data_IF_405848097972
#
_entry.id   IF_405848097972
#
_cell.length_a   1.000
_cell.length_b   1.000
_cell.length_c   1.000
_cell.angle_alpha   90.00
_cell.angle_beta   90.00
_cell.angle_gamma   90.00
#
_symmetry.space_group_name_H-M   'P 1'
#
loop_
_entity.id
_entity.type
_entity.pdbx_description
1 polymer ?
#
# COMPACT_ATOMS: atom_id res chain seq x y z
N UNK A 1 -13.06 -44.67 -29.52
CA UNK A 1 -11.87 -44.14 -29.29
C UNK A 1 -11.33 -42.44 -28.67
N UNK A 2 -11.35 -42.24 -30.28
CA UNK A 2 -10.94 -41.01 -30.38
C UNK A 2 -11.69 -39.63 -29.87
N UNK A 3 -13.09 -39.61 -29.71
CA UNK A 3 -13.86 -38.71 -28.86
C UNK A 3 -13.73 -38.49 -27.87
N UNK A 4 -13.16 -39.62 -26.53
CA UNK A 4 -13.28 -39.84 -25.30
C UNK A 4 -11.93 -38.78 -24.48
N UNK A 5 -10.78 -38.67 -25.73
CA UNK A 5 -9.56 -38.14 -25.45
C UNK A 5 -9.21 -36.78 -25.73
N UNK A 6 -10.33 -36.35 -26.57
CA UNK A 6 -10.96 -34.56 -26.42
C UNK A 6 -11.66 -34.13 -25.35
N UNK A 7 -12.52 -34.46 -24.74
CA UNK A 7 -13.24 -33.97 -23.86
C UNK A 7 -12.74 -34.02 -21.96
N UNK A 8 -11.34 -34.56 -22.02
CA UNK A 8 -10.27 -35.02 -20.93
C UNK A 8 -9.55 -33.70 -21.07
N UNK A 9 -8.99 -33.28 -22.42
CA UNK A 9 -8.30 -31.85 -22.47
C UNK A 9 -8.88 -31.01 -22.28
N UNK A 10 -10.31 -30.83 -22.97
CA UNK A 10 -11.22 -29.52 -22.38
C UNK A 10 -11.78 -29.38 -20.80
N UNK A 11 -11.20 -30.18 -19.87
CA UNK A 11 -11.43 -30.51 -18.97
C UNK A 11 -10.29 -29.74 -17.83
N UNK A 12 -9.33 -29.82 -18.57
CA UNK A 12 -8.26 -29.25 -18.10
C UNK A 12 -7.73 -27.76 -17.94
N UNK A 13 -8.18 -27.72 -19.31
CA UNK A 13 -8.09 -25.80 -19.23
C UNK A 13 -8.97 -25.12 -18.75
N UNK A 14 -10.32 -25.38 -17.95
CA UNK A 14 -10.92 -24.76 -16.91
C UNK A 14 -10.53 -24.65 -15.55
N UNK A 15 -9.97 -25.15 -15.28
CA UNK A 15 -9.10 -25.45 -13.79
C UNK A 15 -8.37 -24.17 -13.64
N UNK A 16 -7.39 -24.06 -14.88
CA UNK A 16 -6.30 -22.98 -14.28
C UNK A 16 -6.60 -21.51 -13.95
N UNK A 17 -8.05 -21.03 -14.51
CA UNK A 17 -8.11 -19.69 -14.62
C UNK A 17 -9.16 -19.52 -13.27
N UNK A 18 -8.73 -19.91 -12.22
CA UNK A 18 -9.48 -19.78 -10.68
C UNK A 18 -8.53 -19.03 -9.91
N UNK A 19 -7.01 -19.20 -10.13
CA UNK A 19 -6.29 -19.17 -9.47
C UNK A 19 -5.88 -17.90 -9.25
N UNK A 20 -6.15 -16.59 -10.10
CA UNK A 20 -6.19 -15.16 -10.09
C UNK A 20 -7.36 -14.27 -9.35
N UNK A 21 -7.32 -14.72 -8.03
CA UNK A 21 -7.93 -13.78 -7.16
C UNK A 21 -6.63 -12.53 -6.87
N UNK A 22 -6.12 -11.76 -7.46
CA UNK A 22 -5.44 -10.99 -7.22
C UNK A 22 -5.64 -10.14 -6.47
N UNK A 23 -4.48 -9.86 -5.67
CA UNK A 23 -4.75 -8.95 -3.76
C UNK A 23 -5.64 -7.49 -4.55
N UNK A 24 -6.49 -7.28 -3.73
CA UNK A 24 -6.79 -6.04 -3.76
C UNK A 24 -5.71 -4.88 -3.95
N UNK A 25 -6.11 -3.71 -4.70
CA UNK A 25 -5.25 -2.60 -4.98
C UNK A 25 -5.75 -1.93 -3.59
N UNK A 26 -4.81 -1.37 -2.88
CA UNK A 26 -5.08 -0.13 -1.69
C UNK A 26 -5.01 1.10 -1.78
N UNK A 27 -3.61 1.40 -3.03
CA UNK A 27 -2.84 3.14 -2.95
C UNK A 27 -3.69 3.51 -4.03
N UNK A 28 -4.18 4.76 -3.78
CA UNK A 28 -4.90 5.63 -4.74
C UNK A 28 -3.71 6.48 -5.29
N UNK A 29 -3.48 5.97 -6.68
CA UNK A 29 -2.85 6.23 -7.96
C UNK A 29 -2.80 7.89 -8.20
N UNK A 30 -4.62 8.46 -8.40
CA UNK A 30 -4.95 9.37 -8.57
C UNK A 30 -4.83 10.68 -7.82
N UNK A 31 -4.70 10.30 -6.80
CA UNK A 31 -4.15 11.46 -5.14
C UNK A 31 -3.10 11.44 -5.65
N UNK A 32 -2.11 12.87 -5.19
CA UNK A 32 -1.17 13.40 -5.15
C UNK A 32 -0.39 12.72 -3.72
N UNK A 33 0.51 12.36 -3.79
CA UNK A 33 0.65 11.70 -2.10
C UNK A 33 0.89 12.89 -0.73
N UNK A 34 1.23 13.97 -1.34
CA UNK A 34 1.59 14.97 -0.28
C UNK A 34 0.18 15.30 0.01
N UNK A 35 -0.54 15.80 -0.48
CA UNK A 35 -1.58 15.85 -0.17
C UNK A 35 -2.46 14.88 0.50
N UNK A 36 -2.33 13.71 0.09
CA UNK A 36 -2.52 12.36 0.78
C UNK A 36 -2.31 12.53 2.63
N UNK A 37 -0.71 12.80 2.38
CA UNK A 37 -0.50 12.66 3.87
C UNK A 37 -1.01 14.26 4.84
N UNK A 38 -1.11 15.41 4.21
CA UNK A 38 -1.77 16.47 4.99
C UNK A 38 -3.37 15.91 5.39
N UNK A 39 -3.59 15.16 4.58
CA UNK A 39 -4.95 15.09 4.83
C UNK A 39 -5.14 13.93 5.81
N UNK A 40 -4.15 12.79 6.03
CA UNK A 40 -4.44 11.76 7.09
C UNK A 40 -3.48 13.31 8.51
N UNK A 41 -2.74 13.95 8.37
CA UNK A 41 -2.44 14.61 9.07
C UNK A 41 -3.58 15.39 10.07
N UNK A 42 -4.06 16.04 9.39
CA UNK A 42 -5.39 16.53 9.50
C UNK A 42 -6.62 16.18 10.53
N UNK A 43 -6.45 14.36 9.85
CA UNK A 43 -7.67 14.03 10.74
C UNK A 43 -6.79 13.01 12.02
N UNK A 44 -5.56 12.98 11.50
CA UNK A 44 -4.75 12.51 13.52
C UNK A 44 -4.88 13.83 14.04
N UNK A 45 -4.41 14.76 13.51
CA UNK A 45 -4.69 16.20 14.58
C UNK A 45 -5.98 16.59 15.45
N UNK A 46 -6.84 15.85 14.67
CA UNK A 46 -8.63 16.44 15.13
C UNK A 46 -9.00 15.30 16.00
N UNK A 47 -8.48 14.00 16.05
CA UNK A 47 -8.72 13.39 16.64
C UNK A 47 -8.08 12.88 17.85
N UNK A 48 -6.67 13.28 17.86
CA UNK A 48 -5.37 12.84 19.27
C UNK A 48 -4.79 11.84 19.01
N UNK A 49 -4.82 11.79 17.41
CA UNK A 49 -4.30 10.08 17.18
C UNK A 49 -2.68 9.84 16.24
N UNK A 50 -2.03 9.08 15.83
CA UNK A 50 -0.61 9.49 14.70
C UNK A 50 -0.92 9.12 13.55
N UNK A 51 0.02 9.22 12.76
CA UNK A 51 -0.56 8.66 11.39
C UNK A 51 0.46 7.68 11.11
N UNK A 52 0.33 6.37 10.41
CA UNK A 52 1.06 5.43 9.87
C UNK A 52 0.75 5.52 8.53
N UNK A 53 2.23 5.68 8.06
CA UNK A 53 1.97 6.05 6.64
C UNK A 53 2.85 4.67 6.48
N UNK A 54 1.34 4.17 5.41
CA UNK A 54 2.32 2.53 4.70
C UNK A 54 2.73 3.00 3.38
N UNK A 55 3.85 3.07 3.15
CA UNK A 55 4.43 3.67 1.51
C UNK A 55 5.06 2.89 0.69
N UNK A 56 4.38 2.33 -0.40
CA UNK A 56 4.79 1.14 -1.24
C UNK A 56 3.88 1.93 -2.80
N UNK A 57 3.24 1.06 -3.10
CA UNK A 57 2.26 1.11 -4.61
C UNK A 57 1.95 -0.28 -4.81
N UNK A 58 0.94 -0.41 -5.88
CA UNK A 58 -0.25 -1.50 -6.42
C UNK A 58 0.93 -2.33 -7.28
N UNK A 59 1.74 -1.41 -7.40
CA UNK A 59 2.93 -2.82 -7.96
C UNK A 59 3.70 -3.63 -7.22
N UNK A 60 4.18 -3.49 -6.09
CA UNK A 60 4.40 -4.02 -4.92
C UNK A 60 3.46 -5.33 -4.05
N UNK A 61 3.62 -6.53 -4.09
CA UNK A 61 3.23 -7.85 -3.93
C UNK A 61 2.83 -7.82 -2.85
N UNK A 62 4.42 -7.35 -1.90
CA UNK A 62 4.49 -7.30 0.00
C UNK A 62 3.57 -6.35 -0.24
N UNK A 63 3.75 -5.37 -0.51
CA UNK A 63 2.95 -4.06 0.30
C UNK A 63 1.26 -4.46 0.09
N UNK A 64 0.51 -4.87 -0.92
CA UNK A 64 -0.64 -5.48 -1.19
C UNK A 64 -1.24 -6.79 -0.01
N UNK A 65 -0.13 -7.82 0.24
CA UNK A 65 -0.45 -8.75 1.24
C UNK A 65 0.03 -8.30 2.50
N UNK A 66 0.93 -7.48 2.81
CA UNK A 66 1.08 -6.87 3.72
C UNK A 66 -0.85 -6.32 4.36
N UNK A 67 -1.30 -5.19 3.72
CA UNK A 67 -2.33 -4.41 3.35
C UNK A 67 -3.51 -5.62 3.72
N UNK A 68 -3.72 -6.53 3.32
CA UNK A 68 -4.58 -7.95 3.13
C UNK A 68 -4.10 -8.51 4.78
N UNK A 69 -3.25 -9.05 4.80
CA UNK A 69 -3.00 -9.47 5.90
C UNK A 69 -3.34 -8.92 7.30
N UNK A 70 -3.28 -7.42 7.61
CA UNK A 70 -3.71 -6.92 8.83
C UNK A 70 -5.21 -6.20 8.42
N UNK A 71 -5.68 -6.07 7.64
CA UNK A 71 -7.19 -5.74 7.12
C UNK A 71 -8.05 -7.20 7.55
N UNK A 72 -7.71 -8.01 7.73
CA UNK A 72 -8.48 -9.67 8.41
C UNK A 72 -7.91 -9.79 9.84
N UNK A 73 -7.32 -8.97 10.56
CA UNK A 73 -7.14 -8.93 11.79
C UNK A 73 -7.58 -8.08 12.83
N UNK A 74 -8.27 -8.51 13.44
CA UNK A 74 -9.34 -7.80 14.20
C UNK A 74 -8.81 -7.32 15.39
N UNK A 75 -7.50 -7.93 16.05
CA UNK A 75 -6.92 -7.64 17.14
C UNK A 75 -5.83 -6.03 16.61
N UNK A 76 -5.12 -6.55 15.51
CA UNK A 76 -4.38 -5.25 15.12
C UNK A 76 -5.25 -4.36 14.66
N UNK A 77 -6.51 -3.90 13.38
CA UNK A 77 -7.01 -3.56 13.18
C UNK A 77 -8.07 -2.75 14.20
N UNK A 78 -7.98 -3.17 15.73
CA UNK A 78 -8.40 -2.31 17.10
C UNK A 78 -7.70 -1.43 16.74
N UNK A 79 -6.41 -2.48 17.28
CA UNK A 79 -4.83 -1.02 17.90
C UNK A 79 -4.97 -0.06 16.85
N UNK A 80 -5.06 -0.21 15.59
CA UNK A 80 -4.66 0.92 14.47
C UNK A 80 -5.77 2.23 14.55
N UNK A 81 -6.74 0.93 14.78
CA UNK A 81 -8.13 2.67 14.71
C UNK A 81 -8.21 2.94 15.95
N UNK A 82 -7.86 2.38 16.89
CA UNK A 82 -7.91 3.44 18.26
C UNK A 82 -7.30 4.00 18.36
N UNK A 83 -5.62 4.51 17.46
CA UNK A 83 -4.58 4.86 18.24
C UNK A 83 -3.85 6.04 17.03
N UNK A 84 -4.33 5.14 15.28
CA UNK A 84 -3.33 5.95 14.47
C UNK A 84 -4.79 6.03 13.21
N UNK A 85 -4.35 7.32 12.50
CA UNK A 85 -4.88 7.29 10.89
C UNK A 85 -3.83 6.54 10.32
N UNK A 86 -4.24 5.60 9.79
CA UNK A 86 -3.93 4.57 8.82
C UNK A 86 -3.86 5.30 7.10
N UNK A 87 -2.55 5.41 6.18
CA UNK A 87 -3.07 5.28 5.19
C UNK A 87 -1.77 4.65 4.23
N UNK A 88 -2.19 4.54 3.31
CA UNK A 88 -1.76 3.89 2.31
C UNK A 88 -1.14 4.74 1.53
N UNK A 89 0.11 5.33 1.01
CA UNK A 89 0.73 6.31 0.34
C UNK A 89 1.07 5.35 -0.82
N UNK A 90 1.05 6.14 -2.11
CA UNK A 90 1.41 5.97 -3.08
C UNK A 90 2.97 6.26 -3.31
N UNK A 91 4.04 5.66 -3.79
CA UNK A 91 5.43 5.71 -4.25
C UNK A 91 5.67 5.04 -5.65
N UNK A 92 5.49 6.22 -6.72
CA UNK A 92 5.87 5.71 -7.95
C UNK A 92 6.64 6.36 -8.53
N UNK A 93 8.07 6.31 -8.45
CA UNK A 93 9.29 7.35 -9.08
C UNK A 93 9.39 6.94 -10.68
N UNK A 94 8.42 5.77 -11.54
CA UNK A 94 8.49 5.46 -12.87
C UNK A 94 7.47 6.94 -13.69
N UNK A 95 8.69 7.46 -14.53
CA UNK A 95 8.34 8.62 -15.15
C UNK A 95 6.79 8.45 -16.40
N UNK A 96 7.30 7.11 -16.68
CA UNK A 96 5.97 6.28 -17.45
C UNK A 96 4.39 6.79 -17.00
N UNK A 97 4.43 7.00 -15.45
CA UNK A 97 2.76 7.43 -15.02
C UNK A 97 3.21 9.15 -15.03
N UNK A 98 4.07 10.02 -15.96
CA UNK A 98 4.07 11.45 -15.78
C UNK A 98 5.02 11.70 -15.12
N UNK A 99 5.36 13.47 -15.68
CA UNK A 99 7.16 13.88 -14.96
C UNK A 99 5.87 14.08 -13.80
N UNK A 100 5.08 14.30 -13.54
CA UNK A 100 3.98 15.26 -12.17
C UNK A 100 4.15 14.01 -10.68
N UNK A 101 4.47 12.67 -11.12
CA UNK A 101 4.66 12.00 -10.25
C UNK A 101 5.97 11.27 -9.92
N UNK A 102 6.37 11.52 -10.37
CA UNK A 102 8.07 11.53 -10.02
C UNK A 102 8.59 12.64 -9.01
N UNK A 103 8.21 13.80 -9.93
CA UNK A 103 8.57 14.77 -8.58
C UNK A 103 7.80 14.46 -7.03
N UNK A 104 6.37 13.93 -7.56
CA UNK A 104 5.97 13.87 -6.42
C UNK A 104 6.95 12.52 -5.32
N UNK A 105 7.09 11.71 -5.82
CA UNK A 105 7.93 10.42 -5.34
C UNK A 105 8.89 10.81 -4.66
N UNK A 106 9.74 12.18 -5.36
CA UNK A 106 11.17 12.07 -4.77
C UNK A 106 10.65 13.60 -3.67
N UNK A 107 9.51 14.15 -3.66
CA UNK A 107 9.65 15.19 -2.50
C UNK A 107 8.87 14.38 -1.47
N UNK A 108 7.92 13.15 -1.94
CA UNK A 108 7.58 12.15 -0.83
C UNK A 108 8.49 11.95 0.07
N UNK A 109 9.38 11.20 -0.59
CA UNK A 109 10.92 10.50 0.01
C UNK A 109 11.17 11.69 0.51
N UNK A 110 11.80 12.91 0.33
CA UNK A 110 12.42 13.95 1.31
C UNK A 110 11.62 14.11 2.49
N UNK A 111 10.28 14.36 2.50
CA UNK A 111 9.87 14.85 3.35
C UNK A 111 9.40 13.86 4.55
N UNK A 112 9.07 12.33 4.05
CA UNK A 112 9.56 10.90 4.94
C UNK A 112 10.68 10.94 5.31
N UNK A 113 11.88 11.41 5.18
CA UNK A 113 13.88 11.28 5.71
C UNK A 113 13.63 10.05 4.79
N UNK A 114 13.49 9.76 3.56
CA UNK A 114 14.28 8.91 2.64
C UNK A 114 14.24 7.36 3.41
N UNK A 115 12.97 7.13 3.24
CA UNK A 115 12.41 5.87 3.63
C UNK A 115 12.75 4.74 2.96
N UNK A 116 12.84 5.00 1.21
CA UNK A 116 13.07 3.75 0.47
C UNK A 116 14.32 3.08 0.78
N UNK A 117 15.38 3.86 1.47
CA UNK A 117 16.24 3.28 1.82
C UNK A 117 16.41 1.68 2.43
N UNK A 118 15.71 1.48 2.88
CA UNK A 118 14.56 0.35 3.52
C UNK A 118 13.81 -0.74 2.86
N UNK A 119 13.38 -0.62 1.48
CA UNK A 119 12.62 -1.09 0.50
C UNK A 119 11.19 -0.97 1.05
N UNK A 120 10.36 -2.07 0.49
CA UNK A 120 8.95 -1.37 0.13
C UNK A 120 8.28 -2.61 0.85
N UNK A 121 6.76 -3.16 1.75
CA UNK A 121 6.46 -1.60 2.71
C UNK A 121 7.38 -1.13 2.90
N UNK A 122 7.53 0.06 3.23
CA UNK A 122 8.09 0.48 4.49
C UNK A 122 7.04 2.01 5.21
N UNK A 123 7.67 1.71 6.96
CA UNK A 123 5.99 2.31 7.34
C UNK A 123 6.79 3.64 8.55
N UNK A 124 6.07 4.67 8.03
CA UNK A 124 6.27 5.96 9.20
C UNK A 124 5.32 6.68 9.58
N UNK A 125 5.63 6.60 11.03
CA UNK A 125 4.84 7.08 12.24
C UNK A 125 5.24 8.92 11.88
N UNK A 126 3.93 9.58 11.56
CA UNK A 126 3.89 10.78 12.06
C UNK A 126 3.31 11.52 13.32
N UNK A 127 3.80 12.47 14.09
CA UNK A 127 2.72 13.13 15.04
C UNK A 127 1.33 14.03 14.41
N UNK A 128 0.82 14.32 15.10
CA UNK A 128 -0.27 15.47 14.68
C UNK A 128 0.14 16.61 13.86
N UNK A 129 1.35 16.83 13.85
CA UNK A 129 1.93 17.70 13.13
C UNK A 129 2.64 17.77 11.89
N UNK A 130 2.42 16.31 11.04
CA UNK A 130 3.30 16.01 10.11
C UNK A 130 4.67 15.23 10.19
N UNK A 131 5.11 16.00 11.52
CA UNK A 131 6.84 15.18 12.06
C UNK A 131 7.35 13.74 11.90
N UNK A 132 7.78 13.22 11.40
CA UNK A 132 8.37 12.08 11.32
C UNK A 132 8.84 11.59 12.77
N UNK A 133 8.58 10.41 13.86
CA UNK A 133 8.84 9.54 14.56
C UNK A 133 9.88 8.94 14.77
N UNK A 134 9.23 8.13 13.67
CA UNK A 134 9.65 6.40 13.53
C UNK A 134 9.60 6.34 12.22
N UNK A 135 10.91 5.47 11.55
CA UNK A 135 10.79 4.41 10.18
C UNK A 135 10.78 3.21 10.83
N UNK A 136 9.66 2.24 9.88
CA UNK A 136 10.30 1.27 10.28
C UNK A 136 10.16 0.16 9.09
N UNK A 137 11.34 -0.61 8.84
CA UNK A 137 11.66 -1.49 7.61
C UNK A 137 10.55 -2.95 7.70
N UNK A 138 10.03 -3.53 6.39
CA UNK A 138 9.44 -4.76 6.99
C UNK A 138 10.15 -5.91 6.69
N UNK A 139 11.80 -5.85 7.12
CA UNK A 139 12.73 -6.97 6.63
C UNK A 139 12.60 -7.59 8.41
#
# INVERSE_FOLDING_TARGET
MKRTLLSIALALTTFLTMAQTGLKKVYDENINPMTQIDEAVAKASSSEKFVICQVGGNWCPWCLRFADFISKDADIMKVITENFVYAHINYNPTKSKGADQAEAAVALMNRLGNPQRFGFPVFVVLDQNGKVLHIQDSS
#
